data_IF_831016593417
#
_entry.id   IF_831016593417
#
_cell.length_a   1.000
_cell.length_b   1.000
_cell.length_c   1.000
_cell.angle_alpha   90.00
_cell.angle_beta   90.00
_cell.angle_gamma   90.00
#
_symmetry.space_group_name_H-M   'P 1'
#
loop_
_entity.id
_entity.type
_entity.pdbx_description
1 polymer ?
#
# COMPACT_ATOMS: atom_id res chain seq x y z
N UNK A 1 -30.05 8.99 -79.35
CA UNK A 1 -29.77 7.85 -79.50
C UNK A 1 -28.63 7.40 -78.11
N UNK A 2 -29.32 7.11 -77.35
CA UNK A 2 -28.41 6.38 -76.07
C UNK A 2 -26.70 6.85 -76.29
N UNK A 3 -26.17 6.72 -75.06
CA UNK A 3 -26.29 6.29 -73.45
C UNK A 3 -24.82 6.78 -72.19
N UNK A 4 -25.40 7.24 -71.95
CA UNK A 4 -24.81 6.70 -70.13
C UNK A 4 -23.48 7.35 -70.19
N UNK A 5 -23.05 8.59 -68.81
CA UNK A 5 -22.98 8.36 -67.54
C UNK A 5 -22.04 7.84 -67.23
N UNK A 6 -20.69 8.44 -66.41
CA UNK A 6 -20.41 8.77 -64.77
C UNK A 6 -19.95 10.15 -64.35
N UNK A 7 -20.43 10.39 -63.45
CA UNK A 7 -19.69 11.62 -62.68
C UNK A 7 -19.20 10.92 -61.38
N UNK A 8 -17.70 11.35 -61.02
CA UNK A 8 -17.07 11.23 -59.91
C UNK A 8 -16.93 12.55 -59.04
N UNK A 9 -17.91 12.64 -57.61
CA UNK A 9 -17.89 13.45 -56.88
C UNK A 9 -16.84 13.19 -56.15
N UNK A 10 -16.10 14.34 -55.56
CA UNK A 10 -14.94 13.91 -54.97
C UNK A 10 -15.98 14.58 -53.40
N UNK A 11 -16.28 13.89 -52.49
CA UNK A 11 -16.69 14.35 -50.87
C UNK A 11 -15.47 14.41 -49.98
N UNK A 12 -15.30 15.78 -49.93
CA UNK A 12 -14.36 16.27 -49.15
C UNK A 12 -14.69 16.18 -47.54
N UNK A 13 -14.52 15.27 -46.39
CA UNK A 13 -15.15 15.84 -45.37
C UNK A 13 -15.02 16.36 -44.42
N UNK A 14 -15.98 17.49 -43.89
CA UNK A 14 -15.75 18.67 -43.66
C UNK A 14 -15.50 17.94 -42.09
N UNK A 15 -14.55 18.34 -41.50
CA UNK A 15 -13.64 18.32 -40.70
C UNK A 15 -14.18 19.37 -39.27
N UNK A 16 -15.55 19.04 -39.11
CA UNK A 16 -15.95 19.49 -37.94
C UNK A 16 -15.76 18.43 -36.12
N UNK A 17 -15.20 18.90 -35.25
CA UNK A 17 -15.87 18.23 -34.42
C UNK A 17 -14.54 17.29 -33.30
N UNK A 18 -13.37 17.76 -33.13
CA UNK A 18 -12.89 16.79 -31.52
C UNK A 18 -12.08 17.36 -31.16
N UNK A 19 -12.88 18.13 -30.15
CA UNK A 19 -12.05 19.06 -29.02
C UNK A 19 -12.18 17.89 -28.21
N UNK A 20 -10.91 17.01 -27.91
CA UNK A 20 -10.72 16.01 -27.23
C UNK A 20 -10.39 16.90 -25.59
N UNK A 21 -11.15 16.80 -24.92
CA UNK A 21 -10.95 16.84 -23.31
C UNK A 21 -10.11 15.86 -22.77
N UNK A 22 -8.73 16.56 -23.01
CA UNK A 22 -7.72 15.63 -22.27
C UNK A 22 -8.50 15.68 -20.85
N UNK A 23 -8.81 15.05 -20.24
CA UNK A 23 -8.98 13.66 -18.66
C UNK A 23 -7.02 14.19 -18.03
N UNK A 24 -6.37 15.29 -17.56
CA UNK A 24 -5.43 15.02 -17.05
C UNK A 24 -5.68 13.66 -15.91
N UNK A 25 -5.20 12.77 -16.16
CA UNK A 25 -5.10 11.39 -15.16
C UNK A 25 -3.45 12.30 -14.50
N UNK A 26 -3.79 12.59 -13.41
CA UNK A 26 -2.95 13.16 -12.73
C UNK A 26 -1.82 11.52 -12.54
N UNK A 27 -0.56 11.64 -13.15
CA UNK A 27 0.64 10.79 -13.23
C UNK A 27 0.85 11.32 -11.98
N UNK A 28 0.83 10.30 -10.71
CA UNK A 28 1.61 9.90 -9.55
C UNK A 28 3.10 10.27 -9.80
N UNK A 29 3.12 10.86 -9.58
CA UNK A 29 4.70 11.27 -9.42
C UNK A 29 5.23 10.47 -8.70
N UNK A 30 6.53 9.40 -9.04
CA UNK A 30 7.17 8.53 -8.16
C UNK A 30 7.85 9.19 -6.91
N UNK A 31 7.52 8.51 -6.18
CA UNK A 31 8.05 9.06 -4.52
C UNK A 31 6.75 10.00 -4.09
N UNK A 32 5.40 10.21 -4.65
CA UNK A 32 4.35 11.01 -3.71
C UNK A 32 3.17 10.02 -3.47
N UNK A 33 3.02 10.45 -2.32
CA UNK A 33 1.46 9.54 -1.95
C UNK A 33 0.44 11.30 -1.42
N UNK A 34 -0.94 10.37 -1.82
CA UNK A 34 -1.93 11.15 -1.21
C UNK A 34 -2.35 10.79 0.06
N UNK A 35 -3.00 11.91 1.08
CA UNK A 35 -4.00 11.58 2.34
C UNK A 35 -4.83 10.32 2.23
N UNK A 36 -5.35 9.86 0.58
CA UNK A 36 -5.99 8.32 0.46
C UNK A 36 -5.25 7.30 0.51
N UNK A 37 -3.77 7.49 -0.21
CA UNK A 37 -2.98 6.25 -0.01
C UNK A 37 -2.39 6.24 1.59
N UNK A 38 -1.86 7.19 2.11
CA UNK A 38 -1.60 7.16 3.47
C UNK A 38 -2.77 6.37 4.37
N UNK A 39 -4.06 6.76 3.78
CA UNK A 39 -4.86 6.21 4.58
C UNK A 39 -5.31 4.45 4.13
N UNK A 40 -5.21 4.12 2.74
CA UNK A 40 -4.94 2.64 2.66
C UNK A 40 -4.08 1.77 3.18
N UNK A 41 -2.85 2.55 3.12
CA UNK A 41 -1.18 1.90 3.37
C UNK A 41 -1.51 1.82 5.19
N UNK A 42 -2.58 2.65 6.05
CA UNK A 42 -1.85 2.48 7.26
C UNK A 42 -2.88 2.12 8.08
N UNK A 43 -4.19 2.26 7.14
CA UNK A 43 -5.50 2.67 8.16
C UNK A 43 -6.51 1.81 7.61
N UNK A 44 -6.95 1.42 6.84
CA UNK A 44 -7.50 0.65 5.89
C UNK A 44 -7.68 -1.26 6.10
N UNK A 45 -6.53 -1.21 7.10
CA UNK A 45 -6.44 -2.73 7.37
C UNK A 45 -7.30 -3.15 8.83
N UNK A 46 -7.77 -2.03 9.42
CA UNK A 46 -8.81 -2.20 10.64
C UNK A 46 -9.93 -1.25 10.87
N UNK A 47 -9.92 -0.01 9.82
CA UNK A 47 -10.83 0.98 9.58
C UNK A 47 -11.80 0.50 8.12
N UNK A 48 -11.53 -0.51 7.25
CA UNK A 48 -12.07 -0.58 6.28
C UNK A 48 -12.10 0.11 5.15
N UNK A 49 -11.72 -0.10 4.06
CA UNK A 49 -10.88 1.03 2.82
C UNK A 49 -11.92 2.24 2.75
N UNK A 50 -13.75 1.75 2.73
CA UNK A 50 -14.63 2.58 2.73
C UNK A 50 -14.90 3.59 3.91
N UNK A 51 -13.69 3.46 5.08
CA UNK A 51 -14.16 4.20 6.06
C UNK A 51 -15.05 3.55 7.52
N UNK A 52 -15.85 2.39 7.18
CA UNK A 52 -16.68 2.36 7.89
C UNK A 52 -16.41 1.68 8.96
N UNK A 53 -15.24 1.14 9.08
CA UNK A 53 -14.97 0.25 10.54
C UNK A 53 -15.56 -0.79 10.30
N UNK A 54 -15.33 -2.05 11.14
CA UNK A 54 -15.92 -3.07 11.49
C UNK A 54 -16.25 -3.66 12.80
N UNK A 55 -17.92 -3.63 12.86
CA UNK A 55 -18.66 -3.73 14.01
C UNK A 55 -18.32 -2.69 15.36
N UNK A 56 -17.83 -3.38 16.30
CA UNK A 56 -18.00 -2.73 17.62
C UNK A 56 -16.73 -3.21 18.19
N UNK A 57 -15.16 -3.78 17.08
CA UNK A 57 -14.18 -4.33 16.98
C UNK A 57 -13.04 -2.49 16.71
N UNK A 58 -13.20 -2.40 15.19
CA UNK A 58 -13.21 -1.07 15.11
C UNK A 58 -13.89 0.41 14.86
N UNK A 59 -13.67 1.11 15.17
CA UNK A 59 -14.68 2.38 15.02
C UNK A 59 -14.94 2.73 13.74
N UNK A 60 -16.23 3.10 12.90
CA UNK A 60 -16.43 3.97 11.39
C UNK A 60 -15.25 5.54 11.00
N UNK A 61 -14.73 5.94 10.56
CA UNK A 61 -14.25 7.31 10.61
C UNK A 61 -14.99 8.23 9.74
N UNK A 62 -16.19 7.46 9.03
CA UNK A 62 -17.27 8.42 8.53
C UNK A 62 -17.75 9.82 9.45
N UNK A 63 -17.65 10.76 8.87
CA UNK A 63 -18.27 12.04 9.41
C UNK A 63 -17.37 11.94 10.75
N UNK A 64 -16.28 11.86 10.53
CA UNK A 64 -15.13 11.81 12.33
C UNK A 64 -15.03 13.36 12.24
N UNK A 65 -15.45 14.75 11.72
CA UNK A 65 -15.60 15.83 11.53
C UNK A 65 -16.00 15.93 12.88
N UNK A 66 -17.47 15.34 12.37
CA UNK A 66 -18.59 15.79 13.82
C UNK A 66 -18.25 15.41 14.97
N UNK A 67 -16.88 14.27 15.52
CA UNK A 67 -16.68 13.25 16.68
C UNK A 67 -15.70 13.96 16.93
N UNK A 68 -14.71 14.44 16.86
CA UNK A 68 -13.40 14.90 16.79
C UNK A 68 -12.81 15.80 16.36
N UNK A 69 -11.93 16.61 16.59
CA UNK A 69 -11.38 17.64 16.22
C UNK A 69 -10.02 17.12 15.33
N UNK A 70 -9.29 17.97 14.65
CA UNK A 70 -8.25 17.74 13.78
C UNK A 70 -6.71 17.11 14.67
N UNK A 71 -7.06 18.28 15.91
CA UNK A 71 -5.84 17.91 17.06
C UNK A 71 -6.12 16.48 17.53
N UNK A 72 -7.44 16.30 17.83
CA UNK A 72 -7.48 14.84 18.57
C UNK A 72 -7.21 14.05 17.63
N UNK A 73 -7.38 13.81 16.93
CA UNK A 73 -7.19 13.03 15.26
C UNK A 73 -5.74 12.97 15.70
N UNK A 74 -4.98 13.53 15.78
CA UNK A 74 -3.58 13.65 15.31
C UNK A 74 -2.88 13.16 16.80
N UNK A 75 -3.52 13.61 17.78
CA UNK A 75 -2.60 13.12 18.96
C UNK A 75 -3.16 11.29 18.81
N UNK A 76 -4.42 10.95 18.42
CA UNK A 76 -4.82 9.55 18.39
C UNK A 76 -3.74 8.85 17.29
N UNK A 77 -3.43 9.59 16.46
CA UNK A 77 -2.29 8.83 15.56
C UNK A 77 -0.71 8.88 15.99
N UNK A 78 -0.47 10.10 16.72
CA UNK A 78 0.71 10.09 17.53
C UNK A 78 0.94 9.02 18.49
N UNK A 79 -0.13 8.84 19.17
CA UNK A 79 -0.15 7.58 20.80
C UNK A 79 -0.90 6.78 20.39
N UNK A 80 -1.42 6.54 19.52
CA UNK A 80 -2.57 5.50 19.49
C UNK A 80 -3.65 5.08 20.34
N UNK A 81 -4.61 5.01 20.46
CA UNK A 81 -5.66 4.32 21.52
C UNK A 81 -6.09 2.62 21.12
N UNK A 82 -6.12 2.81 22.11
CA UNK A 82 -6.67 1.07 22.69
C UNK A 82 -5.97 0.14 21.96
N UNK A 83 -6.40 -0.15 20.39
CA UNK A 83 -6.06 -1.31 19.73
C UNK A 83 -5.09 -0.20 18.61
N UNK A 84 -5.91 0.60 18.21
CA UNK A 84 -5.11 1.51 17.23
C UNK A 84 -3.41 1.73 17.91
N UNK A 85 -2.21 1.09 17.04
CA UNK A 85 -1.38 1.75 17.31
C UNK A 85 -0.63 3.03 17.22
N UNK A 86 0.53 3.49 17.92
CA UNK A 86 0.95 4.69 17.16
C UNK A 86 1.52 4.63 16.30
N UNK A 87 1.72 5.85 15.16
CA UNK A 87 2.10 5.65 14.21
C UNK A 87 3.45 6.69 14.00
N UNK A 88 4.72 6.18 14.58
CA UNK A 88 5.59 7.23 14.67
C UNK A 88 6.55 7.44 13.35
N UNK A 89 6.33 6.33 12.46
CA UNK A 89 6.98 6.54 11.26
C UNK A 89 6.22 6.96 9.92
N UNK A 90 5.33 8.16 10.13
CA UNK A 90 4.52 8.88 9.58
C UNK A 90 5.13 9.81 9.84
N UNK A 91 5.61 10.77 8.65
CA UNK A 91 6.29 12.56 8.65
C UNK A 91 4.79 13.47 9.33
N UNK A 92 4.99 14.69 9.80
CA UNK A 92 3.74 15.34 10.00
C UNK A 92 3.12 15.73 8.63
N UNK A 93 3.91 15.81 7.10
CA UNK A 93 2.97 15.87 6.64
C UNK A 93 2.00 15.19 6.12
N UNK A 94 2.65 13.94 6.02
CA UNK A 94 1.60 12.54 5.80
C UNK A 94 0.27 12.33 7.01
N UNK A 95 0.40 12.63 7.80
CA UNK A 95 -0.09 12.85 9.13
C UNK A 95 -1.46 13.66 8.57
N UNK A 96 -1.18 15.47 8.29
CA UNK A 96 -1.76 16.20 7.82
C UNK A 96 -2.21 15.54 6.75
N UNK A 97 -2.02 15.04 5.69
CA UNK A 97 -2.80 14.66 4.65
C UNK A 97 -3.88 13.69 4.72
N UNK A 98 -3.76 12.63 5.69
CA UNK A 98 -4.27 11.68 6.13
C UNK A 98 -5.46 12.39 6.80
N UNK A 99 -5.75 13.40 7.91
CA UNK A 99 -6.15 14.11 8.41
C UNK A 99 -7.51 14.92 7.23
N UNK A 100 -6.62 15.74 6.23
CA UNK A 100 -7.15 16.07 5.34
C UNK A 100 -8.18 15.85 4.79
N UNK A 101 -7.78 14.34 4.27
CA UNK A 101 -8.38 13.48 3.44
C UNK A 101 -9.64 12.99 4.07
N UNK A 102 -9.42 12.29 5.46
CA UNK A 102 -10.81 11.93 6.66
C UNK A 102 -11.63 13.37 6.98
N UNK A 103 -11.47 14.49 6.51
CA UNK A 103 -12.04 15.63 6.97
C UNK A 103 -12.72 16.37 5.45
N UNK A 104 -12.62 15.59 4.39
CA UNK A 104 -13.18 15.69 2.58
C UNK A 104 -12.43 16.99 2.47
N UNK A 105 -11.28 17.50 2.75
CA UNK A 105 -10.54 18.54 2.17
C UNK A 105 -10.19 17.92 1.22
N UNK A 106 -9.50 19.28 0.58
CA UNK A 106 -8.99 19.37 -0.58
C UNK A 106 -7.39 17.95 -0.90
N UNK A 107 -6.88 17.61 -1.30
CA UNK A 107 -6.25 16.37 -1.52
C UNK A 107 -5.09 17.19 -1.73
N UNK A 108 -4.20 16.51 -0.34
CA UNK A 108 -3.06 16.71 -0.21
C UNK A 108 -2.13 15.85 -1.07
N UNK A 109 -0.39 16.01 -1.81
CA UNK A 109 0.03 15.11 -2.20
C UNK A 109 1.55 15.74 -1.81
N UNK A 110 2.07 14.44 -0.87
CA UNK A 110 3.28 14.37 -0.54
C UNK A 110 4.22 14.04 -1.02
N UNK A 111 5.54 14.40 -0.89
CA UNK A 111 6.77 13.75 -1.60
C UNK A 111 7.30 12.91 -0.29
N UNK A 112 7.64 11.32 -0.96
CA UNK A 112 8.12 10.40 0.28
C UNK A 112 9.03 10.16 -0.39
N UNK A 113 10.29 9.67 0.06
CA UNK A 113 11.82 8.61 -0.08
C UNK A 113 10.94 7.18 -0.77
N UNK A 114 11.12 6.62 -1.48
CA UNK A 114 10.94 4.88 -2.04
C UNK A 114 11.95 4.01 -0.37
N UNK A 115 12.39 4.69 0.09
CA UNK A 115 12.73 3.68 1.88
C UNK A 115 11.91 4.76 2.57
N UNK A 116 11.25 5.24 2.76
CA UNK A 116 10.24 5.87 3.51
C UNK A 116 9.18 5.09 3.28
N UNK A 117 8.83 5.00 2.24
CA UNK A 117 7.20 4.56 1.55
C UNK A 117 7.20 2.81 2.00
N UNK A 118 8.57 2.32 2.04
CA UNK A 118 8.69 1.04 1.94
C UNK A 118 8.64 0.67 3.54
N UNK A 119 9.71 1.60 4.16
CA UNK A 119 9.30 1.20 6.16
C UNK A 119 7.43 1.38 6.42
N UNK A 120 6.84 2.24 5.77
CA UNK A 120 5.90 2.42 6.42
C UNK A 120 4.86 1.00 6.05
N UNK A 121 4.73 0.95 4.94
CA UNK A 121 4.42 -0.65 4.52
C UNK A 121 4.75 -1.70 4.83
N UNK A 122 5.67 -1.53 5.17
CA UNK A 122 6.46 -2.93 6.39
C UNK A 122 5.48 -2.85 8.04
N UNK A 123 5.99 -1.59 7.93
CA UNK A 123 5.67 -1.56 9.69
C UNK A 123 3.96 -1.77 9.74
N UNK A 124 3.52 -1.16 9.16
CA UNK A 124 1.95 -0.88 9.43
C UNK A 124 1.29 -2.67 8.73
N UNK A 125 2.00 -2.90 7.55
CA UNK A 125 1.08 -4.58 7.27
C UNK A 125 1.52 -5.65 7.58
N UNK A 126 2.94 -5.57 8.00
CA UNK A 126 3.79 -6.91 8.27
C UNK A 126 4.49 -6.89 9.47
N UNK A 127 4.85 -6.04 10.39
CA UNK A 127 5.36 -5.79 11.59
C UNK A 127 4.69 -6.44 12.57
N UNK A 128 3.06 -6.41 12.44
CA UNK A 128 2.53 -7.44 12.86
C UNK A 128 2.61 -9.20 13.61
N UNK A 129 3.48 -9.25 12.09
CA UNK A 129 3.61 -10.82 12.37
C UNK A 129 5.02 -11.13 12.03
N UNK A 130 5.70 -10.13 11.09
CA UNK A 130 7.13 -10.35 10.30
C UNK A 130 8.55 -9.58 11.79
N UNK A 131 8.83 -9.77 12.09
CA UNK A 131 9.96 -9.26 13.06
C UNK A 131 11.00 -8.69 11.82
N UNK A 132 11.25 -7.32 11.79
CA UNK A 132 12.42 -6.89 10.63
C UNK A 132 13.60 -7.28 10.86
N UNK A 133 13.96 -7.47 12.33
CA UNK A 133 15.57 -8.64 12.46
C UNK A 133 15.05 -9.88 13.75
N UNK A 134 16.28 -10.68 14.04
CA UNK A 134 16.19 -11.14 15.11
C UNK A 134 16.50 -10.70 16.07
N UNK A 135 16.63 -9.41 16.21
CA UNK A 135 16.80 -8.55 17.61
C UNK A 135 15.13 -7.92 18.00
N UNK A 136 14.43 -7.57 17.05
CA UNK A 136 13.30 -7.11 17.16
C UNK A 136 12.34 -7.94 17.75
N UNK A 137 11.70 -7.07 18.80
CA UNK A 137 10.85 -7.68 20.02
C UNK A 137 9.62 -8.68 19.24
N UNK A 138 9.53 -9.53 20.07
CA UNK A 138 8.13 -10.47 19.04
C UNK A 138 7.42 -9.93 18.95
N UNK A 139 5.99 -10.32 17.95
CA UNK A 139 4.79 -9.35 17.95
C UNK A 139 3.98 -10.15 18.88
N UNK A 140 2.91 -9.06 19.87
CA UNK A 140 2.11 -9.36 20.43
C UNK A 140 1.08 -10.83 20.47
N UNK A 141 1.02 -10.59 19.23
CA UNK A 141 -0.65 -11.93 18.88
C UNK A 141 0.13 -12.94 18.06
N UNK A 142 1.24 -13.31 18.20
CA UNK A 142 1.62 -14.62 17.65
C UNK A 142 0.97 -15.61 17.90
N UNK A 143 0.07 -16.40 17.16
CA UNK A 143 -0.68 -17.37 17.94
C UNK A 143 -0.83 -18.60 17.52
N UNK A 144 0.20 -18.81 16.07
CA UNK A 144 -0.32 -20.23 15.59
C UNK A 144 1.50 -20.89 15.06
N UNK A 145 1.95 -19.83 14.00
CA UNK A 145 3.37 -20.06 13.46
C UNK A 145 4.14 -18.92 13.85
N UNK A 146 5.10 -18.51 14.18
CA UNK A 146 6.08 -17.68 14.14
C UNK A 146 6.52 -16.88 12.68
N UNK A 147 6.43 -15.83 11.71
CA UNK A 147 7.11 -15.94 10.30
C UNK A 147 8.60 -15.39 10.48
N UNK A 148 9.32 -15.59 9.55
CA UNK A 148 10.88 -15.48 9.68
C UNK A 148 10.93 -13.92 9.94
N UNK A 149 11.70 -13.95 10.65
CA UNK A 149 12.05 -12.18 10.40
C UNK A 149 13.04 -11.69 9.22
N UNK A 150 12.58 -10.68 8.29
CA UNK A 150 12.80 -10.29 6.90
C UNK A 150 13.74 -10.11 7.16
N UNK A 151 15.06 -9.86 8.09
CA UNK A 151 16.45 -9.62 7.70
C UNK A 151 16.69 -10.80 6.55
N UNK A 152 17.94 -10.18 5.44
CA UNK A 152 18.05 -11.26 4.92
C UNK A 152 17.60 -11.57 3.43
N UNK A 153 16.12 -12.05 3.43
CA UNK A 153 14.95 -12.44 2.57
C UNK A 153 15.45 -11.74 0.81
N UNK A 154 15.82 -10.86 0.66
CA UNK A 154 16.31 -10.26 -0.50
C UNK A 154 17.38 -11.32 -0.99
N UNK A 155 18.35 -11.76 -0.01
CA UNK A 155 19.47 -12.65 -0.85
C UNK A 155 18.90 -14.22 -0.48
N UNK A 156 17.87 -14.48 -0.07
CA UNK A 156 16.99 -15.89 0.21
C UNK A 156 16.12 -15.89 -1.42
N UNK A 157 15.76 -15.01 -1.56
CA UNK A 157 14.28 -14.99 -2.64
C UNK A 157 14.54 -13.95 -3.79
N UNK A 158 14.87 -14.77 -5.02
CA UNK A 158 14.63 -13.74 -6.27
C UNK A 158 13.56 -12.44 -5.80
N UNK A 159 13.42 -11.32 -6.33
CA UNK A 159 12.56 -10.30 -6.64
C UNK A 159 10.59 -10.58 -6.60
N UNK A 160 11.00 -11.21 -8.05
CA UNK A 160 9.93 -11.78 -8.62
C UNK A 160 9.21 -12.44 -7.86
N UNK A 161 9.90 -13.45 -7.04
CA UNK A 161 9.64 -14.59 -6.20
C UNK A 161 8.33 -13.50 -4.89
N UNK A 162 9.30 -12.64 -4.09
CA UNK A 162 9.11 -11.80 -3.35
C UNK A 162 7.60 -11.27 -3.87
N UNK A 163 7.25 -10.69 -5.12
CA UNK A 163 6.30 -10.18 -5.55
C UNK A 163 5.24 -10.74 -5.68
N UNK A 164 5.70 -12.06 -6.34
CA UNK A 164 4.72 -13.04 -6.19
C UNK A 164 4.10 -13.83 -4.71
N UNK A 165 5.12 -13.88 -3.83
CA UNK A 165 4.38 -14.01 -2.57
C UNK A 165 3.51 -13.07 -1.75
N UNK A 166 3.58 -11.83 -2.16
CA UNK A 166 2.55 -10.65 -1.63
C UNK A 166 1.49 -10.15 -2.89
N UNK A 167 1.34 -10.94 -3.77
CA UNK A 167 0.33 -11.26 -4.65
C UNK A 167 -0.94 -12.50 -4.10
N UNK A 168 -0.54 -13.59 -4.21
CA UNK A 168 -0.61 -15.14 -3.38
C UNK A 168 -1.21 -15.21 -1.95
N UNK A 169 -0.35 -14.39 -0.95
CA UNK A 169 0.08 -15.07 -0.08
C UNK A 169 0.99 -16.41 -0.09
N UNK A 170 1.39 -16.83 1.10
CA UNK A 170 1.79 -18.39 1.38
C UNK A 170 1.58 -18.63 2.84
N UNK A 171 0.60 -19.85 2.92
CA UNK A 171 0.49 -20.48 4.42
C UNK A 171 -0.74 -19.42 4.96
N UNK A 172 -0.03 -18.74 5.99
CA UNK A 172 -1.50 -17.78 6.88
C UNK A 172 -0.93 -16.51 6.43
N UNK A 173 0.30 -16.27 5.60
CA UNK A 173 0.40 -15.18 5.19
C UNK A 173 -0.55 -14.10 3.89
N UNK A 174 -1.25 -13.32 4.41
CA UNK A 174 -2.26 -12.94 3.53
C UNK A 174 -1.94 -12.83 2.44
N UNK A 175 -2.53 -11.91 1.55
CA UNK A 175 -2.52 -11.95 -0.23
C UNK A 175 -2.18 -10.33 0.01
N UNK A 176 -1.27 -9.60 -0.28
CA UNK A 176 -1.75 -7.78 -0.23
C UNK A 176 -1.26 -7.13 -2.08
N UNK A 177 -2.35 -7.92 -2.64
CA UNK A 177 -2.19 -7.67 -4.21
C UNK A 177 -2.54 -6.25 -4.54
N UNK A 178 -3.62 -5.88 -3.48
CA UNK A 178 -3.89 -4.15 -3.98
C UNK A 178 -2.72 -3.36 -3.60
N UNK A 179 -1.69 -3.89 -3.69
CA UNK A 179 -0.20 -3.19 -3.40
C UNK A 179 0.16 -2.41 -5.28
N UNK A 180 0.11 -1.49 -5.34
CA UNK A 180 0.71 -1.37 -6.43
C UNK A 180 2.16 -1.41 -6.80
N UNK A 181 2.78 -1.02 -8.16
CA UNK A 181 4.28 -1.60 -8.60
C UNK A 181 5.14 -1.00 -7.86
N UNK A 182 4.71 0.14 -7.65
CA UNK A 182 5.67 1.13 -6.95
C UNK A 182 6.00 1.02 -5.42
N UNK A 183 4.94 0.40 -4.77
CA UNK A 183 4.96 0.01 -3.18
C UNK A 183 5.10 -1.84 -2.90
N UNK A 184 5.58 -2.01 -4.19
CA UNK A 184 6.40 -3.35 -4.00
C UNK A 184 7.83 -3.06 -3.93
N UNK A 185 8.00 -2.47 -4.69
CA UNK A 185 9.45 -2.18 -5.20
C UNK A 185 9.78 -1.15 -3.88
N UNK A 186 9.12 -0.28 -3.46
CA UNK A 186 9.30 0.12 -2.27
C UNK A 186 9.62 -0.32 -0.69
N UNK A 187 8.86 -1.42 -0.54
CA UNK A 187 8.51 -2.11 0.08
C UNK A 187 10.09 -3.02 0.15
N UNK A 188 10.17 -3.56 -1.56
CA UNK A 188 11.52 -4.62 -1.46
C UNK A 188 12.72 -3.90 -1.07
N UNK A 189 13.23 -2.64 -1.80
CA UNK A 189 13.98 -1.77 -1.37
C UNK A 189 14.23 -1.64 0.51
N UNK A 190 13.18 -1.43 0.87
CA UNK A 190 13.09 -1.55 2.81
C UNK A 190 13.73 -2.90 3.43
N UNK A 191 13.15 -3.88 2.40
CA UNK A 191 13.75 -4.95 3.03
C UNK A 191 15.24 -5.43 2.73
N UNK A 192 15.95 -4.95 1.53
CA UNK A 192 17.50 -4.52 1.38
C UNK A 192 17.80 -4.10 2.29
N UNK A 193 17.57 -2.91 2.59
CA UNK A 193 18.10 -2.14 3.78
C UNK A 193 18.34 -2.97 5.06
N UNK A 194 17.38 -3.55 5.51
CA UNK A 194 17.56 -4.91 6.50
C UNK A 194 18.75 -6.07 6.16
N UNK A 195 19.17 -5.91 5.27
CA UNK A 195 20.62 -7.18 5.07
C UNK A 195 21.96 -6.95 5.95
N UNK A 196 22.11 -7.53 6.75
CA UNK A 196 22.98 -7.75 7.51
C UNK A 196 23.01 -7.16 9.14
N UNK A 197 21.46 -6.67 8.94
CA UNK A 197 21.07 -5.90 10.55
C UNK A 197 20.45 -7.37 11.41
N UNK A 198 20.81 -8.44 11.77
CA UNK A 198 20.34 -9.50 12.20
C UNK A 198 19.45 -10.49 11.52
N UNK A 199 20.00 -10.67 10.94
CA UNK A 199 19.36 -12.18 9.76
C UNK A 199 19.60 -13.65 10.93
N UNK A 200 18.76 -14.34 10.67
CA UNK A 200 18.15 -15.81 11.18
C UNK A 200 19.66 -16.61 10.84
N UNK A 201 19.96 -17.10 11.16
CA UNK A 201 21.23 -17.90 11.65
C UNK A 201 21.24 -19.20 10.72
N UNK A 202 19.84 -19.41 10.51
CA UNK A 202 19.47 -20.42 9.44
C UNK A 202 18.45 -20.18 8.86
N UNK A 203 17.57 -20.57 7.90
CA UNK A 203 16.92 -20.19 6.98
C UNK A 203 15.49 -20.77 7.70
N UNK A 204 14.88 -19.42 8.54
CA UNK A 204 13.39 -19.61 9.53
C UNK A 204 12.48 -20.42 8.12
N UNK A 205 12.67 -21.68 8.17
CA UNK A 205 11.39 -22.63 7.22
C UNK A 205 10.47 -21.97 6.70
N UNK A 206 10.39 -20.92 6.01
CA UNK A 206 9.59 -21.46 5.27
C UNK A 206 8.75 -22.35 4.06
N UNK A 207 9.83 -23.36 4.25
CA UNK A 207 9.88 -24.57 3.84
C UNK A 207 8.27 -25.44 4.69
N UNK A 208 8.05 -25.39 5.68
CA UNK A 208 7.11 -26.40 6.61
C UNK A 208 5.61 -25.50 5.93
N UNK A 209 5.63 -25.17 4.91
CA UNK A 209 4.78 -24.80 4.35
C UNK A 209 3.61 -25.87 3.19
N UNK A 210 3.31 -26.65 3.12
CA UNK A 210 3.05 -27.82 2.63
C UNK A 210 3.25 -27.87 0.94
N UNK A 211 2.31 -26.45 0.77
CA UNK A 211 2.50 -25.79 -0.47
C UNK A 211 3.82 -25.20 -1.13
N UNK A 212 4.65 -25.04 -0.48
CA UNK A 212 6.36 -24.68 -0.58
C UNK A 212 7.14 -25.52 -0.82
N UNK A 213 6.43 -27.20 -0.74
CA UNK A 213 7.10 -28.05 -0.88
C UNK A 213 6.89 -28.41 -2.32
N UNK A 214 6.16 -28.11 -3.24
CA UNK A 214 5.62 -28.31 -5.01
C UNK A 214 7.19 -28.18 -5.81
N UNK A 215 8.55 -28.04 -5.78
CA UNK A 215 9.03 -28.03 -6.68
C UNK A 215 8.54 -28.00 -8.04
N UNK A 216 8.49 -27.37 -9.17
CA UNK A 216 8.71 -27.18 -10.44
C UNK A 216 10.30 -27.38 -10.92
#
# INVERSE_FOLDING_TARGET
>A
MKKNNIIFFIILPSFLGFLAFATSNSIKKDGSVTGKDVYRLNCAGCHGEGRSGYQDIYPSLINIKERLSKEKVLEQINNGKGRMPAFPHLSKNEKDAVIAYLFGKKEMIVEISPANLGEQIYRSNCASCHRSTVNDPKPPNVMMMEPAPLAGVTKRFKKDRIFKILENGVCYMPSFNHFALDEKEALYSFLQSLEGKGEPSRPTMGEMCPMMMRKK
#
